data_IF_375048379321
#
_entry.id   IF_375048379321
#
_cell.length_a   1.000
_cell.length_b   1.000
_cell.length_c   1.000
_cell.angle_alpha   90.00
_cell.angle_beta   90.00
_cell.angle_gamma   90.00
#
_symmetry.space_group_name_H-M   'P 1'
#
loop_
_entity.id
_entity.type
_entity.pdbx_description
1 polymer ?
#
# COMPACT_ATOMS: atom_id res chain seq x y z
N UNK A 1 -5.29 33.21 41.40
CA UNK A 1 -4.62 33.26 39.75
C UNK A 1 -5.60 32.51 38.95
N UNK A 2 -6.43 32.72 38.52
CA UNK A 2 -7.65 32.46 37.69
C UNK A 2 -7.27 31.73 35.94
N UNK A 3 -7.05 30.37 35.64
CA UNK A 3 -6.86 30.63 34.57
C UNK A 3 -7.69 30.65 33.36
N UNK A 4 -8.29 31.42 32.47
CA UNK A 4 -9.03 31.51 31.51
C UNK A 4 -9.74 30.03 31.05
N UNK A 5 -11.01 29.22 31.75
CA UNK A 5 -11.50 28.85 30.71
C UNK A 5 -11.65 28.74 29.59
N UNK A 6 -11.74 29.57 28.53
CA UNK A 6 -11.10 29.34 27.44
C UNK A 6 -9.62 28.69 26.73
N UNK A 7 -8.18 28.66 27.71
CA UNK A 7 -7.07 27.88 27.55
C UNK A 7 -7.39 26.12 27.61
N UNK A 8 -8.34 25.54 28.68
CA UNK A 8 -8.74 24.55 29.31
C UNK A 8 -9.48 23.85 27.92
N UNK A 9 -10.19 24.61 27.38
CA UNK A 9 -10.90 23.87 26.38
C UNK A 9 -10.65 23.54 24.97
N UNK A 10 -10.08 25.17 24.77
CA UNK A 10 -9.49 24.97 23.28
C UNK A 10 -8.10 24.53 22.63
N UNK A 11 -7.11 23.80 23.92
CA UNK A 11 -6.21 23.40 23.53
C UNK A 11 -6.08 21.71 23.10
N UNK A 12 -7.40 21.11 24.19
CA UNK A 12 -8.32 19.39 23.55
C UNK A 12 -8.17 19.52 22.13
N UNK A 13 -8.77 20.60 21.82
CA UNK A 13 -9.86 21.29 20.42
C UNK A 13 -8.83 20.76 19.54
N UNK A 14 -7.55 21.95 19.92
CA UNK A 14 -6.71 21.98 18.40
C UNK A 14 -5.43 21.36 18.26
N UNK A 15 -5.26 20.39 19.97
CA UNK A 15 -4.70 19.19 19.36
C UNK A 15 -5.15 17.58 18.25
N UNK A 16 -6.71 17.73 18.74
CA UNK A 16 -7.87 16.76 17.69
C UNK A 16 -7.75 17.31 16.80
N UNK A 17 -7.57 18.22 16.25
CA UNK A 17 -7.77 18.94 15.02
C UNK A 17 -6.46 18.65 14.02
N UNK A 18 -5.47 18.63 14.82
CA UNK A 18 -3.78 18.49 14.38
C UNK A 18 -3.68 16.61 14.13
N UNK A 19 -3.91 16.06 15.17
CA UNK A 19 -4.05 14.80 15.37
C UNK A 19 -4.32 14.30 13.91
N UNK A 20 -6.03 14.54 13.53
CA UNK A 20 -6.52 13.86 12.72
C UNK A 20 -6.05 14.63 11.25
N UNK A 21 -5.44 15.70 11.12
CA UNK A 21 -4.82 16.14 10.05
C UNK A 21 -3.18 15.22 9.82
N UNK A 22 -2.45 15.07 10.74
CA UNK A 22 -1.43 14.48 10.86
C UNK A 22 -1.81 12.87 10.55
N UNK A 23 -3.19 12.71 10.95
CA UNK A 23 -3.10 10.69 10.76
C UNK A 23 -3.42 10.64 8.87
N UNK A 24 -3.70 11.94 8.38
CA UNK A 24 -4.80 11.59 7.19
C UNK A 24 -3.94 11.67 5.87
N UNK A 25 -2.74 12.50 6.10
CA UNK A 25 -1.51 12.08 5.38
C UNK A 25 -0.32 10.24 5.01
N UNK A 26 -1.22 9.63 6.03
CA UNK A 26 -0.36 8.29 5.97
C UNK A 26 -1.59 7.59 4.60
N UNK A 27 -2.47 7.90 5.00
CA UNK A 27 -3.27 6.89 3.89
C UNK A 27 -2.90 7.32 2.36
N UNK A 28 -1.96 7.88 1.66
CA UNK A 28 -1.25 7.77 0.34
C UNK A 28 0.14 6.99 0.44
N UNK A 29 -0.45 6.11 -0.32
CA UNK A 29 0.39 5.56 -1.56
C UNK A 29 0.08 4.15 -1.46
N UNK A 30 -1.37 3.80 -2.18
CA UNK A 30 -1.00 2.24 -2.70
C UNK A 30 0.13 2.18 -3.49
N UNK A 31 1.24 1.48 -2.79
CA UNK A 31 2.30 1.12 -3.58
C UNK A 31 2.12 0.70 -5.04
N UNK A 32 2.39 1.72 -6.16
CA UNK A 32 2.48 1.24 -7.49
C UNK A 32 3.36 0.36 -7.85
N UNK A 33 3.38 -0.40 -8.79
CA UNK A 33 4.21 -1.41 -9.01
C UNK A 33 5.16 -0.47 -10.43
N UNK A 34 6.25 -0.37 -10.04
CA UNK A 34 7.23 0.49 -10.34
C UNK A 34 8.52 0.91 -9.61
N UNK A 35 9.34 1.64 -10.98
CA UNK A 35 10.85 1.66 -10.09
C UNK A 35 10.77 3.59 -10.44
N UNK A 36 11.05 4.25 -9.83
CA UNK A 36 11.33 5.84 -10.29
C UNK A 36 11.84 6.09 -11.87
N UNK A 37 12.20 4.89 -12.22
CA UNK A 37 12.08 5.19 -14.04
C UNK A 37 11.52 4.56 -15.08
N UNK A 38 10.39 4.20 -14.14
CA UNK A 38 9.26 3.29 -14.93
C UNK A 38 8.53 5.01 -14.94
N UNK A 39 8.56 5.14 -13.94
CA UNK A 39 7.23 6.45 -13.75
C UNK A 39 7.62 7.76 -14.63
N UNK A 40 8.87 7.79 -15.46
CA UNK A 40 8.67 9.09 -16.97
C UNK A 40 8.57 8.18 -17.87
N UNK A 41 8.11 7.06 -18.40
CA UNK A 41 7.48 6.35 -19.28
C UNK A 41 6.11 5.87 -19.19
N UNK A 42 5.76 6.80 -20.41
CA UNK A 42 3.98 7.16 -20.45
C UNK A 42 3.41 5.59 -20.69
N UNK A 43 2.51 5.66 -20.32
CA UNK A 43 1.91 4.21 -20.44
C UNK A 43 1.68 3.80 -21.98
N UNK A 44 2.04 3.05 -22.96
CA UNK A 44 1.58 2.80 -23.96
C UNK A 44 0.24 2.26 -24.22
N UNK A 45 -0.25 1.54 -23.14
CA UNK A 45 -1.79 1.08 -22.96
C UNK A 45 -2.84 2.16 -22.21
N UNK A 46 -3.60 2.62 -22.76
CA UNK A 46 -4.98 3.74 -22.06
C UNK A 46 -6.23 3.15 -22.26
N UNK A 47 -6.53 1.66 -22.26
CA UNK A 47 -7.54 1.01 -22.09
C UNK A 47 -7.99 0.85 -20.46
N UNK A 48 -8.94 0.67 -20.37
CA UNK A 48 -9.30 0.60 -18.59
C UNK A 48 -8.36 -0.63 -18.10
N UNK A 49 -8.09 -0.38 -16.85
CA UNK A 49 -7.24 -2.19 -16.39
C UNK A 49 -8.12 -3.02 -15.65
N UNK A 50 -8.30 -3.97 -16.13
CA UNK A 50 -9.80 -4.63 -15.48
C UNK A 50 -9.10 -5.62 -14.22
N UNK A 51 -7.64 -5.84 -13.49
CA UNK A 51 -7.09 -5.94 -12.65
C UNK A 51 -7.22 -5.32 -11.59
N UNK A 52 -6.96 -5.84 -10.40
CA UNK A 52 -7.06 -5.37 -8.80
C UNK A 52 -5.36 -6.39 -8.39
N UNK A 53 -4.93 -5.09 -7.65
CA UNK A 53 -4.43 -5.99 -7.06
C UNK A 53 -4.69 -6.37 -5.65
N UNK A 54 -4.44 -7.96 -5.44
CA UNK A 54 -4.60 -8.63 -4.11
C UNK A 54 -3.28 -8.71 -3.64
N UNK A 55 -3.02 -8.14 -2.00
CA UNK A 55 -1.86 -8.17 -1.31
C UNK A 55 -2.12 -9.72 -0.54
N UNK A 56 -0.75 -10.24 -0.06
CA UNK A 56 -0.76 -11.17 0.77
C UNK A 56 -1.72 -12.32 0.56
N UNK A 57 -1.73 -12.64 -0.80
CA UNK A 57 -2.55 -13.73 -1.19
C UNK A 57 -2.14 -15.15 -1.27
N UNK A 58 -0.78 -15.54 -0.61
CA UNK A 58 0.23 -16.34 -0.84
C UNK A 58 0.75 -16.03 0.94
N UNK A 59 1.01 -17.58 1.79
CA UNK A 59 1.70 -17.97 2.99
C UNK A 59 2.81 -18.69 2.52
N UNK A 60 4.07 -18.74 3.03
CA UNK A 60 4.69 -20.21 3.36
C UNK A 60 5.28 -20.28 4.93
N UNK A 61 4.89 -21.27 5.11
CA UNK A 61 5.06 -21.27 6.75
C UNK A 61 6.31 -21.71 7.11
N UNK A 62 7.09 -21.10 8.24
CA UNK A 62 8.23 -20.93 8.62
C UNK A 62 9.34 -19.84 7.87
N UNK A 63 8.63 -19.36 6.79
CA UNK A 63 9.51 -18.08 5.91
C UNK A 63 8.69 -16.92 5.14
N UNK A 64 9.78 -15.81 5.33
CA UNK A 64 8.88 -14.72 4.39
C UNK A 64 8.51 -15.04 3.06
N UNK A 65 7.58 -15.22 1.57
CA UNK A 65 7.61 -15.07 0.79
C UNK A 65 8.32 -14.05 -0.13
N UNK A 66 9.44 -13.58 -0.55
CA UNK A 66 10.29 -13.01 -1.23
C UNK A 66 9.90 -12.29 -2.56
N UNK A 67 10.53 -12.21 -2.97
CA UNK A 67 9.66 -11.39 -4.75
C UNK A 67 9.20 -12.65 -5.62
N UNK A 68 8.53 -12.79 -6.09
CA UNK A 68 8.26 -14.10 -7.32
C UNK A 68 8.83 -12.97 -8.81
N UNK A 69 9.72 -14.18 -8.94
CA UNK A 69 10.67 -13.85 -10.00
C UNK A 69 9.85 -14.88 -11.57
N UNK A 70 8.97 -15.42 -11.48
CA UNK A 70 8.56 -15.99 -12.40
C UNK A 70 7.08 -16.89 -12.22
N UNK A 71 6.32 -16.55 -12.90
CA UNK A 71 4.55 -17.21 -12.57
C UNK A 71 4.75 -17.65 -14.34
N UNK A 72 3.60 -18.69 -13.89
CA UNK A 72 3.40 -19.70 -14.85
C UNK A 72 1.59 -20.17 -14.79
N UNK A 73 1.04 -20.87 -15.90
CA UNK A 73 -0.33 -21.13 -15.81
C UNK A 73 0.00 -22.35 -16.26
N UNK A 74 -0.11 -23.65 -15.12
CA UNK A 74 0.04 -24.96 -15.52
C UNK A 74 -0.40 -25.20 -16.69
N UNK A 75 -0.34 -26.75 -16.84
CA UNK A 75 -0.87 -27.34 -18.44
C UNK A 75 -2.59 -27.87 -18.36
N UNK A 76 -3.10 -28.27 -16.72
CA UNK A 76 -4.41 -27.79 -16.82
C UNK A 76 -5.46 -26.61 -16.89
N UNK A 77 -4.69 -25.34 -17.27
CA UNK A 77 -5.18 -23.98 -17.91
C UNK A 77 -6.02 -23.61 -16.37
N UNK A 78 -5.86 -24.18 -15.13
CA UNK A 78 -6.83 -23.58 -13.16
C UNK A 78 -5.45 -23.34 -12.72
N UNK A 79 -4.44 -24.22 -12.98
CA UNK A 79 -3.06 -24.21 -11.25
C UNK A 79 -2.45 -22.58 -11.94
N UNK A 80 -1.93 -22.27 -10.62
CA UNK A 80 -0.93 -21.08 -11.61
C UNK A 80 0.38 -21.26 -10.54
N UNK A 81 1.60 -22.04 -11.03
CA UNK A 81 2.86 -22.13 -10.56
C UNK A 81 3.75 -20.22 -10.20
N UNK A 82 4.17 -20.23 -9.03
CA UNK A 82 4.75 -18.81 -9.02
C UNK A 82 6.31 -19.19 -8.30
N UNK A 83 7.34 -18.66 -8.44
CA UNK A 83 8.23 -18.74 -7.95
C UNK A 83 9.27 -17.71 -6.89
N UNK A 84 9.35 -18.02 -5.38
CA UNK A 84 9.87 -17.05 -5.10
C UNK A 84 11.24 -16.92 -4.94
N UNK A 85 11.88 -16.16 -4.88
CA UNK A 85 13.58 -15.87 -4.37
C UNK A 85 13.30 -15.24 -3.25
N UNK A 86 15.03 -15.82 -2.26
CA UNK A 86 14.93 -15.58 -0.84
C UNK A 86 15.00 -13.90 -0.60
N UNK A 87 14.33 -13.20 0.22
CA UNK A 87 14.37 -11.76 0.40
C UNK A 87 15.63 -11.30 1.24
#
# INVERSE_FOLDING_TARGET
MFVSGYTRFWLPVVSVVVCLALRGSTLQAQARGGTPQTDKVQSVNNGANPYRVIRDWAHIEGRAWGGSNGVAVDRDGKTVWATDRCS
#
